data_IF_720953967208
#
_entry.id   IF_720953967208
#
_cell.length_a   1.000
_cell.length_b   1.000
_cell.length_c   1.000
_cell.angle_alpha   90.00
_cell.angle_beta   90.00
_cell.angle_gamma   90.00
#
_symmetry.space_group_name_H-M   'P 1'
#
loop_
_entity.id
_entity.type
_entity.pdbx_description
1 polymer ?
#
# COMPACT_ATOMS: atom_id res chain seq x y z
N UNK A 1 -4.60 3.48 -12.26
CA UNK A 1 -3.85 1.97 -12.59
C UNK A 1 -2.44 2.33 -12.32
N UNK A 2 -2.26 3.13 -13.74
CA UNK A 2 -0.35 3.29 -14.08
C UNK A 2 -0.08 3.84 -12.36
N UNK A 3 -0.55 5.10 -12.22
CA UNK A 3 -0.10 5.96 -11.38
C UNK A 3 -0.59 4.93 -9.64
N UNK A 4 -1.36 4.16 -9.62
CA UNK A 4 -1.35 3.68 -8.78
C UNK A 4 -0.41 2.55 -8.16
N UNK A 5 -0.10 1.74 -9.29
CA UNK A 5 1.54 1.15 -9.06
C UNK A 5 2.45 1.73 -8.70
N UNK A 6 2.31 3.19 -9.75
CA UNK A 6 4.20 3.63 -9.12
C UNK A 6 3.86 4.29 -8.09
N UNK A 7 2.99 4.52 -7.24
CA UNK A 7 2.58 5.11 -5.57
C UNK A 7 2.97 3.95 -4.74
N UNK A 8 2.43 2.98 -5.24
CA UNK A 8 2.87 1.60 -4.61
C UNK A 8 4.26 1.12 -4.50
N UNK A 9 5.00 1.29 -5.69
CA UNK A 9 6.43 0.99 -6.10
C UNK A 9 7.32 2.02 -5.32
N UNK A 10 6.98 3.23 -5.43
CA UNK A 10 7.52 4.23 -4.59
C UNK A 10 7.91 3.74 -2.68
N UNK A 11 6.66 3.84 -2.31
CA UNK A 11 6.24 3.52 -0.95
C UNK A 11 7.69 2.06 -0.51
N UNK A 12 7.23 0.96 -1.68
CA UNK A 12 7.95 -0.29 -1.61
C UNK A 12 9.49 -0.04 -1.45
N UNK A 13 9.70 0.74 -2.21
CA UNK A 13 11.39 0.82 -2.41
C UNK A 13 11.84 1.86 -1.18
N UNK A 14 11.35 2.68 -1.42
CA UNK A 14 11.43 4.08 -0.39
C UNK A 14 11.66 3.52 0.93
N UNK A 15 10.92 2.08 1.05
CA UNK A 15 10.21 0.83 2.43
C UNK A 15 9.98 1.94 3.68
N UNK A 16 9.00 2.79 3.55
CA UNK A 16 7.73 3.06 3.79
C UNK A 16 7.10 2.11 4.51
N UNK A 17 6.60 2.65 5.95
CA UNK A 17 5.99 1.24 6.85
C UNK A 17 4.54 2.03 6.64
N UNK A 18 4.04 2.31 6.50
CA UNK A 18 2.97 2.60 5.65
C UNK A 18 2.08 3.15 4.12
N UNK A 19 1.79 3.29 3.58
CA UNK A 19 0.94 3.79 2.58
C UNK A 19 -0.51 4.08 2.79
N UNK A 20 -0.81 5.01 3.15
CA UNK A 20 -2.82 5.98 3.41
C UNK A 20 -2.97 6.39 1.83
N UNK A 21 -4.50 5.98 1.80
CA UNK A 21 -4.84 6.29 0.21
C UNK A 21 -6.30 6.27 0.22
N UNK A 22 -7.38 6.84 -0.53
CA UNK A 22 -8.94 6.82 -0.59
C UNK A 22 -8.75 6.23 -1.80
N UNK A 23 -8.10 5.59 -2.44
CA UNK A 23 -8.36 4.69 -3.33
C UNK A 23 -8.66 3.32 -3.19
N UNK A 24 -10.12 2.79 -2.70
CA UNK A 24 -10.59 1.39 -2.25
C UNK A 24 -10.53 0.99 -3.43
N UNK A 25 -10.80 1.20 -4.58
CA UNK A 25 -11.25 0.04 -5.96
C UNK A 25 -9.79 -0.34 -5.92
N UNK A 26 -8.42 0.36 -6.17
CA UNK A 26 -7.45 -0.38 -6.64
C UNK A 26 -6.32 -0.17 -5.77
N UNK A 27 -6.12 0.81 -4.23
CA UNK A 27 -5.14 0.65 -3.87
C UNK A 27 -5.14 -0.20 -1.71
N UNK A 28 -6.44 0.11 -1.35
CA UNK A 28 -6.53 -0.28 -0.35
C UNK A 28 -7.80 -1.53 -0.33
N UNK A 29 -8.07 -1.73 -1.81
CA UNK A 29 -8.85 -3.57 -1.75
C UNK A 29 -7.47 -4.52 -1.30
N UNK A 30 -8.23 -4.78 -0.58
CA UNK A 30 -7.34 -6.15 0.76
C UNK A 30 -6.85 -7.20 -0.39
N UNK A 31 -7.72 -7.86 -1.32
CA UNK A 31 -6.83 -8.80 -2.68
C UNK A 31 -5.93 -8.31 -3.31
N UNK A 32 -5.65 -6.81 -3.60
CA UNK A 32 -5.23 -6.26 -4.37
C UNK A 32 -3.79 -6.00 -3.30
N UNK A 33 -3.79 -5.63 -2.39
CA UNK A 33 -2.86 -5.31 -1.08
C UNK A 33 -1.70 -6.73 -0.88
N UNK A 34 -2.89 -7.79 -1.01
CA UNK A 34 -1.99 -9.23 -0.76
C UNK A 34 -0.80 -9.36 -2.26
N UNK A 35 -1.65 -9.20 -3.19
CA UNK A 35 -0.59 -9.09 -4.67
C UNK A 35 0.58 -8.33 -4.12
N UNK A 36 0.44 -6.91 -3.88
CA UNK A 36 1.37 -6.20 -4.08
C UNK A 36 2.44 -6.29 -2.92
N UNK A 37 2.11 -7.11 -1.54
CA UNK A 37 2.99 -7.46 -0.80
C UNK A 37 3.75 -9.02 -1.24
N UNK A 38 2.87 -10.13 -1.96
CA UNK A 38 3.54 -10.98 -2.67
C UNK A 38 4.63 -10.54 -3.47
N UNK A 39 4.73 -9.17 -4.06
CA UNK A 39 5.43 -9.15 -5.06
C UNK A 39 6.41 -8.89 -4.03
N UNK A 40 6.45 -7.48 -3.33
CA UNK A 40 7.36 -6.99 -2.26
C UNK A 40 7.70 -8.16 -1.84
N UNK A 41 7.53 -8.80 -1.10
CA UNK A 41 8.81 -10.19 -0.97
C UNK A 41 9.05 -11.10 -1.71
N UNK A 42 8.79 -11.01 -2.73
CA UNK A 42 9.56 -12.05 -3.74
C UNK A 42 10.54 -11.11 -3.93
N UNK A 43 10.90 -10.37 -4.29
CA UNK A 43 11.81 -9.05 -4.61
C UNK A 43 12.85 -8.78 -3.23
N UNK A 44 12.48 -8.98 -2.39
CA UNK A 44 13.05 -8.60 -0.99
C UNK A 44 12.86 -7.66 -0.05
N UNK A 45 11.55 -6.95 -0.47
CA UNK A 45 11.19 -5.56 -0.15
C UNK A 45 10.12 -5.99 1.33
N UNK A 46 10.19 -5.05 2.18
CA UNK A 46 9.47 -5.43 3.38
C UNK A 46 7.95 -5.53 2.83
N UNK A 47 6.96 -5.86 3.56
CA UNK A 47 5.74 -5.95 4.12
C UNK A 47 5.27 -4.13 4.20
N UNK A 48 4.78 -3.80 2.77
CA UNK A 48 3.96 -2.08 2.90
C UNK A 48 2.65 -2.51 3.62
N UNK A 49 2.48 -1.79 4.78
CA UNK A 49 1.13 -1.45 5.22
C UNK A 49 0.52 -0.79 4.88
N UNK A 50 -0.77 -0.71 4.48
CA UNK A 50 -1.72 0.26 3.13
C UNK A 50 -3.33 0.19 4.28
N UNK A 51 -3.45 1.30 3.88
CA UNK A 51 -4.77 1.73 4.96
C UNK A 51 -5.50 2.71 4.77
N UNK A 52 -6.62 2.63 4.55
CA UNK A 52 -7.14 3.97 4.49
C UNK A 52 -7.38 5.41 5.45
N UNK A 53 -7.70 6.57 5.64
CA UNK A 53 -7.40 7.77 6.09
C UNK A 53 -8.28 7.54 7.27
N UNK A 54 -9.31 7.07 6.93
CA UNK A 54 -10.44 6.30 8.17
C UNK A 54 -9.44 5.40 9.05
N UNK A 55 -8.75 4.71 8.99
CA UNK A 55 -8.35 3.96 10.23
C UNK A 55 -7.04 4.12 10.78
N UNK A 56 -6.50 5.69 10.21
CA UNK A 56 -5.39 6.37 10.57
C UNK A 56 -5.32 7.08 11.62
N UNK A 57 -5.89 7.96 11.39
CA UNK A 57 -6.55 9.37 12.04
C UNK A 57 -7.50 9.25 13.08
N UNK A 58 -7.42 9.14 14.47
CA UNK A 58 -7.94 9.55 15.39
C UNK A 58 -8.97 10.35 15.37
N UNK A 59 -9.75 10.32 16.20
CA UNK A 59 -10.56 11.56 16.38
C UNK A 59 -10.87 12.08 18.01
N UNK A 60 -9.83 11.78 18.48
CA UNK A 60 -9.80 12.33 20.06
C UNK A 60 -9.59 13.51 20.34
#
# INVERSE_FOLDING_TARGET
MREDAQHIAMASVERADLLVSWNFKHIVNIQRIHAYNSVNLRLGYPILEIRSPLEVIDHA
#
